data_IF_862938864236
#
_entry.id   IF_862938864236
#
_cell.length_a   1.000
_cell.length_b   1.000
_cell.length_c   1.000
_cell.angle_alpha   90.00
_cell.angle_beta   90.00
_cell.angle_gamma   90.00
#
_symmetry.space_group_name_H-M   'P 1'
#
loop_
_entity.id
_entity.type
_entity.pdbx_description
1 polymer ?
#
# COMPACT_ATOMS: atom_id res chain seq x y z
N UNK A 1 38.67 -27.02 -18.46
CA UNK A 1 38.06 -27.53 -17.15
C UNK A 1 37.84 -25.52 -16.48
N UNK A 2 36.79 -25.04 -16.23
CA UNK A 2 37.09 -23.62 -15.80
C UNK A 2 37.22 -24.04 -14.47
N UNK A 3 37.86 -23.78 -13.42
CA UNK A 3 38.25 -23.79 -11.83
C UNK A 3 36.99 -22.58 -11.51
N UNK A 4 36.38 -22.79 -10.54
CA UNK A 4 35.37 -21.87 -9.29
C UNK A 4 36.42 -20.61 -8.80
N UNK A 5 36.08 -19.38 -9.54
CA UNK A 5 37.06 -18.48 -8.43
C UNK A 5 35.94 -18.32 -7.07
N UNK A 6 36.42 -18.63 -6.35
CA UNK A 6 35.98 -18.09 -4.72
C UNK A 6 35.87 -16.60 -4.71
N UNK A 7 34.76 -16.35 -4.15
CA UNK A 7 34.68 -14.85 -3.32
C UNK A 7 34.99 -14.63 -2.31
N UNK A 8 36.04 -14.28 -2.17
CA UNK A 8 36.99 -13.95 -1.00
C UNK A 8 36.59 -12.27 0.23
N UNK A 9 35.95 -12.61 0.64
CA UNK A 9 35.83 -11.66 1.69
C UNK A 9 37.16 -10.46 2.75
N UNK A 10 37.33 -9.43 2.42
CA UNK A 10 38.45 -8.80 3.19
C UNK A 10 38.11 -7.72 3.93
N UNK A 11 38.73 -8.02 4.98
CA UNK A 11 38.07 -6.84 6.65
C UNK A 11 39.39 -5.67 6.40
N UNK A 12 39.05 -4.76 6.21
CA UNK A 12 40.24 -3.82 7.05
C UNK A 12 39.53 -3.01 7.95
N UNK A 13 40.63 -2.80 8.96
CA UNK A 13 40.64 -2.65 10.08
C UNK A 13 41.43 -0.96 10.22
N UNK A 14 40.82 -0.20 10.49
CA UNK A 14 41.81 1.20 10.74
C UNK A 14 42.45 1.14 12.15
N UNK A 15 43.55 1.35 12.24
CA UNK A 15 44.53 0.99 13.37
C UNK A 15 43.62 1.96 14.74
N UNK A 16 42.82 1.43 15.77
CA UNK A 16 42.28 1.98 17.02
C UNK A 16 40.99 2.13 16.47
N UNK A 17 39.98 1.61 16.32
CA UNK A 17 38.42 1.51 16.31
C UNK A 17 37.85 0.40 16.93
N UNK A 18 36.63 0.78 17.62
CA UNK A 18 36.17 -0.95 18.20
C UNK A 18 35.15 -1.27 17.61
N UNK A 19 34.53 -0.84 16.18
CA UNK A 19 33.44 -0.92 15.54
C UNK A 19 33.44 -1.13 14.09
N UNK A 20 32.95 -1.94 13.65
CA UNK A 20 32.87 -2.35 12.15
C UNK A 20 31.77 -0.97 11.38
N UNK A 21 32.76 -0.39 10.59
CA UNK A 21 31.67 0.59 9.95
C UNK A 21 31.96 0.36 7.99
N UNK A 22 32.35 -0.80 7.75
CA UNK A 22 32.23 -0.73 6.23
C UNK A 22 32.70 -2.47 6.38
N UNK A 23 31.80 -3.07 5.14
CA UNK A 23 31.84 -3.69 4.02
C UNK A 23 31.82 -3.69 2.72
N UNK A 24 33.18 -3.07 1.99
CA UNK A 24 33.23 -3.72 0.93
C UNK A 24 32.96 -4.86 -0.36
N UNK A 25 32.19 -5.42 -1.43
CA UNK A 25 32.19 -6.05 -2.12
C UNK A 25 32.52 -5.65 -3.58
N UNK A 26 33.81 -6.15 -3.67
CA UNK A 26 34.41 -5.41 -5.14
C UNK A 26 33.98 -6.46 -6.32
N UNK A 27 33.34 -6.61 -7.09
CA UNK A 27 33.16 -6.77 -8.37
C UNK A 27 33.67 -6.32 -9.55
N UNK A 28 34.38 -7.03 -10.81
CA UNK A 28 34.93 -6.46 -11.41
C UNK A 28 34.40 -5.04 -12.53
N UNK A 29 33.49 -4.61 -12.25
CA UNK A 29 32.70 -3.31 -12.78
C UNK A 29 32.67 -2.58 -11.50
N UNK A 30 33.52 -1.32 -11.30
CA UNK A 30 33.18 -0.47 -10.43
C UNK A 30 32.73 -1.26 -8.65
N UNK A 31 33.54 -0.12 -7.97
CA UNK A 31 33.49 0.06 -6.51
C UNK A 31 31.43 0.79 -6.24
N UNK A 32 30.85 0.11 -5.74
CA UNK A 32 29.63 0.24 -5.22
C UNK A 32 30.20 1.44 -4.07
N UNK A 33 29.77 2.88 -3.71
CA UNK A 33 30.03 3.21 -2.54
C UNK A 33 28.51 3.05 -1.98
N UNK A 34 28.45 2.21 -1.03
CA UNK A 34 26.63 2.15 -0.02
C UNK A 34 27.31 3.38 0.99
N UNK A 35 26.92 4.76 1.11
CA UNK A 35 26.52 4.92 1.92
C UNK A 35 26.03 4.60 3.18
N UNK A 36 26.25 4.40 4.14
CA UNK A 36 24.94 4.37 5.27
C UNK A 36 24.55 5.48 5.84
N UNK A 37 24.03 6.32 4.97
CA UNK A 37 22.80 7.00 5.07
C UNK A 37 21.73 6.17 5.52
N UNK A 38 20.64 6.25 7.11
CA UNK A 38 19.92 5.44 7.18
C UNK A 38 18.44 6.10 6.17
N UNK A 39 18.62 5.35 5.23
CA UNK A 39 17.32 5.49 4.55
C UNK A 39 16.26 4.50 4.53
N UNK A 40 15.39 4.83 5.91
CA UNK A 40 14.85 3.38 5.75
C UNK A 40 13.91 3.65 4.71
N UNK A 41 13.80 2.44 3.66
CA UNK A 41 13.05 2.04 2.68
C UNK A 41 11.69 0.82 4.02
N UNK A 42 10.37 1.05 2.72
CA UNK A 42 9.72 -0.08 3.15
C UNK A 42 9.96 -0.97 2.36
N UNK A 43 10.61 -2.53 2.89
CA UNK A 43 10.73 -3.28 2.02
C UNK A 43 9.68 -4.16 1.45
N UNK A 44 10.07 -3.83 -0.26
CA UNK A 44 8.67 -5.01 -0.98
C UNK A 44 9.49 -6.24 -0.38
N UNK A 45 8.60 -6.94 -0.03
CA UNK A 45 8.83 -8.59 0.78
C UNK A 45 7.76 -9.24 -1.03
N UNK A 46 7.15 -8.59 -1.75
CA UNK A 46 6.33 -9.38 -2.73
C UNK A 46 5.99 -8.23 -3.28
N UNK A 47 6.08 -8.66 -4.74
CA UNK A 47 5.39 -7.91 -5.81
C UNK A 47 5.43 -9.09 -6.83
N UNK A 48 3.96 -8.75 -7.37
CA UNK A 48 3.21 -9.18 -8.49
C UNK A 48 3.76 -9.46 -9.59
N UNK A 49 3.84 -8.46 -9.93
CA UNK A 49 4.67 -8.93 -11.85
C UNK A 49 5.95 -9.23 -11.60
N UNK A 50 6.79 -8.82 -10.77
CA UNK A 50 8.30 -8.90 -10.34
C UNK A 50 8.84 -10.48 -9.89
N UNK A 51 8.01 -11.10 -9.24
CA UNK A 51 7.98 -12.50 -8.60
C UNK A 51 6.95 -13.24 -9.40
N UNK A 52 6.48 -12.96 -10.54
CA UNK A 52 5.64 -13.47 -11.40
C UNK A 52 6.15 -14.73 -12.00
N UNK A 53 5.91 -15.90 -12.03
CA UNK A 53 6.89 -17.06 -12.42
C UNK A 53 5.58 -18.04 -13.34
N UNK A 54 6.32 -18.33 -14.65
CA UNK A 54 5.56 -19.30 -15.84
C UNK A 54 5.80 -20.96 -14.67
N UNK A 55 4.80 -21.69 -14.64
CA UNK A 55 4.57 -22.56 -13.91
C UNK A 55 4.52 -24.03 -14.96
N UNK A 56 4.76 -24.77 -14.69
CA UNK A 56 4.76 -26.32 -15.64
C UNK A 56 3.37 -26.58 -16.06
N UNK A 57 2.74 -26.92 -17.18
CA UNK A 57 1.49 -26.95 -17.13
C UNK A 57 0.82 -27.91 -16.76
N UNK A 58 -0.20 -27.46 -16.25
CA UNK A 58 -1.31 -28.42 -15.36
C UNK A 58 -0.56 -28.37 -13.85
N UNK A 59 0.43 -28.24 -14.02
CA UNK A 59 0.90 -27.92 -12.17
C UNK A 59 0.21 -26.63 -11.74
N UNK A 60 0.04 -26.55 -10.22
CA UNK A 60 -0.30 -25.18 -9.13
C UNK A 60 1.00 -24.46 -8.66
N UNK A 61 0.69 -23.36 -8.68
CA UNK A 61 1.74 -22.55 -8.37
C UNK A 61 2.74 -23.17 -7.22
N UNK A 62 2.10 -23.38 -5.90
CA UNK A 62 2.54 -23.93 -4.95
C UNK A 62 3.16 -25.58 -4.92
N UNK A 63 3.29 -26.17 -6.27
CA UNK A 63 3.87 -27.34 -6.72
C UNK A 63 4.55 -27.43 -6.81
N UNK A 64 5.33 -26.16 -7.75
CA UNK A 64 6.33 -25.81 -8.70
C UNK A 64 7.30 -24.76 -7.81
N UNK A 65 6.63 -23.88 -6.92
CA UNK A 65 7.61 -22.62 -6.35
C UNK A 65 7.35 -22.63 -4.70
N UNK A 66 7.95 -22.64 -4.06
CA UNK A 66 8.03 -22.12 -2.48
C UNK A 66 8.34 -20.86 -2.23
N UNK A 67 7.72 -20.02 -2.75
CA UNK A 67 7.53 -18.55 -2.89
C UNK A 67 6.88 -17.50 -1.96
N UNK A 68 5.58 -18.15 -1.21
CA UNK A 68 4.73 -18.20 -0.79
C UNK A 68 3.77 -17.67 -1.43
N UNK A 69 3.62 -17.35 -3.02
CA UNK A 69 2.20 -17.19 -3.78
C UNK A 69 1.74 -18.08 -4.18
N UNK A 70 0.40 -18.10 -4.35
CA UNK A 70 -0.53 -19.04 -4.83
C UNK A 70 -1.30 -18.27 -5.88
N UNK A 71 -1.92 -18.82 -7.01
CA UNK A 71 -3.08 -17.82 -7.67
C UNK A 71 -4.31 -19.33 -7.62
N UNK A 72 -5.74 -18.31 -7.69
CA UNK A 72 -6.61 -18.85 -7.27
C UNK A 72 -7.71 -18.00 -7.66
N UNK A 73 -9.13 -19.16 -7.45
CA UNK A 73 -10.12 -18.51 -7.93
C UNK A 73 -11.69 -18.84 -6.67
N UNK A 74 -12.23 -18.22 -6.78
CA UNK A 74 -13.21 -18.72 -5.97
C UNK A 74 -14.83 -19.93 -6.25
N UNK A 75 -13.72 -21.07 -6.93
CA UNK A 75 -14.35 -22.28 -7.16
C UNK A 75 -15.31 -22.19 -6.43
N UNK A 76 -15.92 -22.80 -5.34
CA UNK A 76 -16.75 -23.47 -4.41
C UNK A 76 -17.72 -22.22 -3.65
N UNK A 77 -17.56 -21.29 -3.46
CA UNK A 77 -18.85 -20.48 -3.29
C UNK A 77 -18.11 -18.51 -3.19
N UNK A 78 -18.95 -18.24 -2.50
CA UNK A 78 -18.80 -15.84 -2.67
C UNK A 78 -17.23 -15.84 -1.99
N UNK A 79 -16.61 -15.00 -2.42
CA UNK A 79 -15.58 -14.30 -2.02
C UNK A 79 -15.91 -14.19 -0.41
N UNK A 80 -14.09 -14.14 0.19
CA UNK A 80 -14.67 -13.87 1.89
C UNK A 80 -14.33 -14.88 2.92
N UNK A 81 -14.14 -15.96 2.29
CA UNK A 81 -14.12 -17.47 3.10
C UNK A 81 -13.01 -18.29 1.92
N UNK A 82 -11.32 -18.11 2.56
CA UNK A 82 -10.46 -19.27 1.86
C UNK A 82 -10.76 -20.26 1.76
N UNK A 83 -11.49 -21.27 2.51
CA UNK A 83 -12.18 -22.62 1.93
C UNK A 83 -12.76 -22.39 0.46
N UNK A 84 -13.41 -21.66 0.08
CA UNK A 84 -14.00 -21.24 -1.43
C UNK A 84 -12.98 -21.34 -2.25
N UNK A 85 -11.51 -20.91 -1.74
CA UNK A 85 -10.78 -20.99 -2.86
C UNK A 85 -9.77 -22.12 -3.49
N UNK A 86 -9.84 -22.25 -4.78
CA UNK A 86 -8.44 -23.13 -5.26
C UNK A 86 -7.87 -22.72 -6.30
N UNK A 87 -6.55 -23.61 -6.31
CA UNK A 87 -5.50 -22.86 -6.69
C UNK A 87 -5.41 -23.46 -8.66
N UNK A 88 -5.51 -22.39 -9.05
CA UNK A 88 -5.39 -22.37 -10.55
C UNK A 88 -4.04 -23.20 -11.23
N UNK A 89 -4.14 -23.44 -11.94
CA UNK A 89 -3.35 -24.33 -13.14
C UNK A 89 -2.22 -23.84 -13.96
N UNK A 90 -1.24 -23.80 -14.32
CA UNK A 90 -0.31 -23.23 -15.45
C UNK A 90 -0.56 -23.83 -16.95
N UNK A 91 -0.54 -22.54 -17.44
CA UNK A 91 -0.49 -23.15 -18.93
C UNK A 91 0.67 -23.12 -19.85
N UNK A 92 2.18 -22.77 -18.83
CA UNK A 92 3.26 -22.58 -19.52
C UNK A 92 3.56 -21.19 -19.61
N UNK A 93 2.65 -20.25 -19.58
CA UNK A 93 2.96 -18.49 -19.17
C UNK A 93 1.77 -17.66 -18.52
N UNK A 94 0.57 -18.70 -18.55
CA UNK A 94 -0.19 -17.71 -17.34
C UNK A 94 -1.16 -19.26 -16.54
N UNK A 95 -1.60 -18.40 -15.52
CA UNK A 95 -2.46 -19.73 -14.70
C UNK A 95 -3.80 -19.38 -15.07
N UNK A 96 -4.96 -20.64 -15.13
CA UNK A 96 -6.42 -20.75 -15.19
C UNK A 96 -6.70 -21.98 -14.80
N UNK A 97 -8.29 -22.20 -15.05
CA UNK A 97 -8.51 -23.19 -14.42
C UNK A 97 -8.46 -24.64 -14.17
N UNK A 98 -7.46 -25.03 -15.40
CA UNK A 98 -6.80 -26.06 -15.81
C UNK A 98 -5.64 -26.92 -16.15
N UNK A 99 -4.95 -25.14 -16.82
CA UNK A 99 -3.77 -25.44 -17.13
C UNK A 99 -3.78 -25.16 -18.86
N UNK A 100 -5.76 -25.57 -19.50
CA UNK A 100 -5.71 -25.63 -20.87
C UNK A 100 -5.63 -24.02 -21.40
N UNK A 101 -5.53 -24.49 -23.10
CA UNK A 101 -5.90 -23.21 -24.01
C UNK A 101 -6.39 -23.51 -25.11
N UNK A 102 -7.13 -22.41 -25.48
CA UNK A 102 -7.31 -21.31 -25.48
C UNK A 102 -8.63 -21.29 -24.18
N UNK A 103 -8.53 -19.86 -24.16
CA UNK A 103 -9.94 -19.29 -23.01
C UNK A 103 -11.02 -19.32 -24.35
N UNK A 104 -12.04 -19.85 -23.57
CA UNK A 104 -12.70 -19.55 -22.36
C UNK A 104 -12.61 -21.42 -21.63
N UNK A 105 -12.41 -21.05 -20.01
CA UNK A 105 -12.69 -22.74 -19.74
C UNK A 105 -13.92 -22.85 -19.63
N UNK A 106 -14.44 -24.06 -19.03
CA UNK A 106 -15.46 -24.70 -18.23
C UNK A 106 -16.04 -23.26 -17.74
N UNK A 107 -17.46 -23.23 -17.70
CA UNK A 107 -18.48 -22.43 -16.91
C UNK A 107 -18.45 -22.59 -15.43
N UNK A 108 -18.50 -21.95 -14.51
CA UNK A 108 -18.34 -20.11 -14.36
C UNK A 108 -17.06 -19.69 -14.64
N UNK A 109 -15.75 -20.16 -14.65
CA UNK A 109 -14.89 -19.97 -15.12
C UNK A 109 -14.43 -18.85 -16.21
N UNK A 110 -14.83 -19.70 -16.73
CA UNK A 110 -14.70 -18.94 -18.34
C UNK A 110 -13.29 -18.19 -18.79
N UNK A 111 -13.39 -16.92 -18.19
CA UNK A 111 -12.09 -16.03 -18.59
C UNK A 111 -10.95 -15.85 -17.45
N UNK A 112 -11.35 -16.53 -16.13
CA UNK A 112 -10.22 -16.87 -14.87
C UNK A 112 -9.03 -17.06 -15.78
N UNK A 113 -7.97 -15.79 -15.60
CA UNK A 113 -6.38 -16.09 -15.83
C UNK A 113 -5.63 -15.05 -15.14
N UNK A 114 -4.73 -15.33 -14.46
CA UNK A 114 -3.40 -14.59 -14.05
C UNK A 114 -2.38 -14.86 -14.49
N UNK A 115 -1.66 -13.86 -15.13
CA UNK A 115 -0.52 -13.74 -16.11
C UNK A 115 0.61 -12.70 -15.29
N UNK A 116 1.71 -12.43 -16.75
CA UNK A 116 2.72 -11.98 -16.04
C UNK A 116 2.55 -10.20 -15.61
N UNK A 117 1.13 -9.85 -16.56
CA UNK A 117 0.91 -8.39 -16.78
C UNK A 117 0.22 -8.21 -15.85
N UNK A 118 -0.97 -9.17 -15.44
CA UNK A 118 -2.19 -8.78 -14.71
C UNK A 118 -3.08 -9.99 -14.57
N UNK A 119 -4.28 -10.12 -14.87
CA UNK A 119 -5.34 -11.32 -14.76
C UNK A 119 -6.88 -10.63 -15.25
N UNK A 120 -7.81 -11.53 -15.37
CA UNK A 120 -9.12 -11.36 -15.88
C UNK A 120 -10.06 -12.15 -14.85
N UNK A 121 -10.94 -11.38 -13.97
CA UNK A 121 -11.97 -12.38 -13.55
C UNK A 121 -13.00 -13.65 -14.04
N UNK A 122 -13.41 -14.41 -13.93
CA UNK A 122 -14.64 -15.44 -14.22
C UNK A 122 -16.03 -14.64 -14.68
N UNK A 123 -16.99 -15.08 -15.19
CA UNK A 123 -18.23 -14.63 -14.81
C UNK A 123 -18.53 -14.04 -13.79
N UNK A 124 -19.50 -12.59 -14.27
CA UNK A 124 -20.41 -12.21 -13.00
C UNK A 124 -21.65 -13.03 -12.91
N UNK A 125 -22.24 -12.77 -11.64
CA UNK A 125 -23.26 -12.85 -11.09
C UNK A 125 -24.67 -13.09 -11.57
N UNK A 126 -24.83 -11.84 -12.69
CA UNK A 126 -25.95 -11.15 -13.57
C UNK A 126 -25.38 -11.57 -15.04
N UNK A 127 -24.33 -12.43 -15.62
CA UNK A 127 -23.91 -12.17 -17.27
C UNK A 127 -24.65 -13.50 -17.25
N UNK A 128 -24.88 -13.28 -18.48
CA UNK A 128 -25.83 -14.26 -19.26
C UNK A 128 -24.85 -14.97 -19.87
N UNK A 129 -25.35 -16.53 -20.13
CA UNK A 129 -23.82 -17.28 -20.48
C UNK A 129 -23.25 -18.23 -19.13
N UNK A 130 -22.94 -17.72 -17.87
CA UNK A 130 -22.16 -18.63 -16.49
C UNK A 130 -23.30 -19.14 -16.27
N UNK A 131 -23.85 -20.69 -16.59
CA UNK A 131 -24.49 -21.41 -16.62
C UNK A 131 -24.61 -21.95 -14.48
N UNK A 132 -25.74 -21.41 -14.20
CA UNK A 132 -25.76 -21.53 -12.69
C UNK A 132 -25.08 -20.83 -11.97
N UNK A 133 -24.14 -19.54 -12.27
CA UNK A 133 -23.86 -18.74 -11.57
C UNK A 133 -24.51 -17.76 -11.54
N UNK A 134 -24.35 -17.30 -9.55
CA UNK A 134 -25.42 -16.56 -8.98
C UNK A 134 -23.86 -15.65 -8.09
N UNK A 135 -23.12 -16.07 -8.12
CA UNK A 135 -21.51 -15.21 -7.67
C UNK A 135 -20.85 -14.71 -8.10
N UNK A 136 -20.20 -13.48 -7.94
CA UNK A 136 -19.24 -13.62 -8.96
C UNK A 136 -17.49 -13.88 -8.90
N UNK A 137 -17.11 -14.22 -9.88
CA UNK A 137 -15.72 -15.09 -10.21
C UNK A 137 -14.88 -14.70 -10.10
N UNK A 138 -14.14 -14.47 -9.13
CA UNK A 138 -13.03 -13.81 -8.67
C UNK A 138 -11.26 -14.57 -9.18
N UNK A 139 -10.26 -13.39 -10.28
CA UNK A 139 -9.05 -14.05 -9.85
C UNK A 139 -8.69 -13.84 -8.47
N UNK A 140 -7.75 -15.01 -8.04
CA UNK A 140 -7.10 -14.56 -6.80
C UNK A 140 -5.87 -14.57 -6.46
N UNK A 141 -4.88 -13.64 -6.56
CA UNK A 141 -3.54 -13.35 -6.17
C UNK A 141 -3.43 -13.47 -4.91
N UNK A 142 -3.28 -14.98 -3.86
CA UNK A 142 -2.59 -14.94 -2.65
C UNK A 142 -1.05 -15.19 -2.16
N UNK A 143 -0.97 -14.24 -1.38
CA UNK A 143 0.64 -14.17 -0.92
C UNK A 143 0.43 -14.86 0.67
N UNK A 144 1.23 -15.56 1.10
CA UNK A 144 1.81 -16.02 2.40
C UNK A 144 2.34 -15.33 3.11
N UNK A 145 2.67 -14.60 4.18
CA UNK A 145 3.91 -13.84 4.41
C UNK A 145 4.80 -14.91 4.88
N UNK A 146 6.07 -14.94 4.64
CA UNK A 146 7.14 -15.54 4.57
C UNK A 146 8.17 -15.45 6.13
N UNK A 147 9.19 -16.10 6.55
CA UNK A 147 9.90 -15.86 7.86
C UNK A 147 10.78 -14.38 7.27
N UNK A 148 11.26 -13.65 7.97
CA UNK A 148 11.75 -12.44 8.07
C UNK A 148 11.06 -11.05 7.30
N UNK A 149 9.57 -11.54 7.17
CA UNK A 149 8.59 -10.81 6.93
C UNK A 149 7.42 -10.31 7.25
N UNK A 150 6.94 -10.86 8.85
CA UNK A 150 6.14 -10.40 10.18
C UNK A 150 6.19 -9.04 10.38
N UNK A 151 4.92 -7.79 10.16
CA UNK A 151 5.55 -7.10 10.89
C UNK A 151 4.05 -6.13 10.15
N UNK A 152 4.41 -4.66 9.97
CA UNK A 152 3.04 -4.07 9.37
C UNK A 152 3.27 -4.41 7.79
N UNK A 153 2.21 -4.45 7.29
CA UNK A 153 2.43 -5.05 5.81
C UNK A 153 1.28 -4.18 4.95
N UNK A 154 1.78 -3.27 3.95
CA UNK A 154 0.88 -2.22 3.29
C UNK A 154 0.64 -2.94 2.03
N UNK A 155 -0.52 -2.64 1.52
CA UNK A 155 -0.57 -3.25 -0.05
C UNK A 155 -0.62 -1.66 -0.80
N UNK A 156 0.18 -1.87 -1.69
CA UNK A 156 0.36 -0.65 -2.82
C UNK A 156 0.80 -0.81 -4.25
N UNK A 157 0.63 0.33 -4.41
CA UNK A 157 0.62 0.15 -6.42
C UNK A 157 -0.11 -0.98 -7.21
N UNK A 158 -1.14 -0.98 -6.56
CA UNK A 158 -2.27 -1.38 -7.10
C UNK A 158 -2.80 -0.86 -8.46
N UNK A 159 -3.31 -1.44 -9.16
CA UNK A 159 -3.47 -0.81 -10.52
C UNK A 159 -4.48 -1.44 -11.19
N UNK A 160 -5.97 -1.34 -11.37
CA UNK A 160 -6.86 -1.75 -11.84
C UNK A 160 -7.02 -1.07 -13.49
N UNK A 161 -7.41 -1.84 -14.85
CA UNK A 161 -7.47 -1.41 -15.91
C UNK A 161 -8.89 -2.18 -16.66
N UNK A 162 -9.98 -0.53 -16.70
CA UNK A 162 -11.43 -0.65 -17.43
C UNK A 162 -11.16 -0.45 -18.54
N UNK A 163 -11.04 -1.10 -19.45
CA UNK A 163 -10.39 -0.98 -20.92
C UNK A 163 -11.36 -0.60 -22.27
N UNK A 164 -12.54 -0.45 -21.33
CA UNK A 164 -13.54 -0.20 -22.90
C UNK A 164 -15.25 0.16 -21.76
N UNK A 165 -16.08 0.79 -22.42
CA UNK A 165 -17.54 0.93 -22.34
C UNK A 165 -18.19 -0.80 -22.32
N UNK A 166 -17.97 -1.33 -22.52
CA UNK A 166 -18.82 -2.87 -22.32
C UNK A 166 -17.98 -3.31 -21.05
N UNK A 167 -16.49 -3.15 -20.21
CA UNK A 167 -17.19 -3.38 -18.48
C UNK A 167 -17.99 -2.61 -18.12
N UNK A 168 -18.64 -2.56 -16.93
CA UNK A 168 -19.46 -2.27 -16.45
C UNK A 168 -18.74 -1.96 -14.64
N UNK A 169 -17.38 -2.39 -14.73
CA UNK A 169 -16.91 -1.98 -13.24
C UNK A 169 -15.63 -3.67 -12.86
N UNK A 170 -14.71 -3.20 -12.23
CA UNK A 170 -14.27 -3.83 -11.67
C UNK A 170 -13.87 -3.82 -10.26
N UNK A 171 -14.34 -5.04 -9.46
CA UNK A 171 -14.80 -5.06 -7.90
C UNK A 171 -12.89 -5.48 -7.24
N UNK A 172 -11.99 -5.10 -6.77
CA UNK A 172 -11.46 -5.20 -5.73
C UNK A 172 -11.39 -5.60 -4.69
N UNK A 173 -11.13 -7.12 -4.03
CA UNK A 173 -11.78 -7.20 -2.17
C UNK A 173 -9.96 -7.76 -2.02
N UNK A 174 -9.35 -7.11 -0.75
CA UNK A 174 -8.58 -7.72 -0.60
C UNK A 174 -8.80 -8.60 1.10
N UNK A 175 -8.51 -9.43 1.47
CA UNK A 175 -8.47 -9.95 2.88
C UNK A 175 -7.13 -10.57 3.28
N UNK A 176 -7.29 -10.39 4.37
CA UNK A 176 -6.19 -11.06 5.63
C UNK A 176 -6.85 -12.25 6.22
N UNK A 177 -6.40 -13.32 6.02
CA UNK A 177 -7.05 -14.57 5.95
C UNK A 177 -8.55 -14.52 5.23
N UNK A 178 -9.31 -14.17 6.64
CA UNK A 178 -10.70 -14.43 6.06
C UNK A 178 -11.58 -12.77 6.45
N UNK A 179 -10.43 -11.58 6.51
CA UNK A 179 -11.00 -10.85 7.48
C UNK A 179 -10.77 -9.56 6.32
N UNK A 180 -11.97 -8.92 5.86
CA UNK A 180 -11.99 -8.32 4.82
C UNK A 180 -11.14 -6.84 5.30
N UNK A 181 -10.18 -6.37 4.39
CA UNK A 181 -9.47 -4.75 4.67
C UNK A 181 -9.39 -3.72 4.09
N UNK A 182 -9.89 -4.22 2.42
CA UNK A 182 -10.11 -2.92 1.13
C UNK A 182 -11.28 -4.10 0.62
N UNK A 183 -12.61 -2.85 0.29
CA UNK A 183 -13.13 -2.74 -1.16
C UNK A 183 -12.86 -1.55 -2.10
N UNK A 184 -12.80 -1.90 -3.18
CA UNK A 184 -12.21 -0.67 -4.25
C UNK A 184 -13.71 -0.93 -5.29
N UNK A 185 -14.43 -0.26 -5.71
CA UNK A 185 -15.36 -0.48 -7.03
C UNK A 185 -14.67 0.60 -7.87
N UNK A 186 -14.28 0.25 -9.19
CA UNK A 186 -13.86 1.04 -10.64
C UNK A 186 -14.81 0.74 -11.49
N UNK A 187 -15.86 2.10 -11.73
CA UNK A 187 -17.09 1.95 -12.59
C UNK A 187 -16.60 1.89 -13.88
N UNK A 188 -17.56 1.32 -14.98
CA UNK A 188 -16.76 1.26 -16.35
C UNK A 188 -16.58 2.48 -16.75
N UNK A 189 -15.89 2.69 -18.12
CA UNK A 189 -15.18 3.38 -18.89
C UNK A 189 -14.58 4.85 -17.58
N UNK A 190 -14.25 4.33 -16.80
CA UNK A 190 -13.25 5.39 -15.75
C UNK A 190 -12.28 5.57 -16.19
N UNK A 191 -11.18 5.89 -15.86
CA UNK A 191 -9.65 6.35 -15.96
C UNK A 191 -8.91 5.22 -15.49
N UNK A 192 -7.95 4.52 -15.29
CA UNK A 192 -7.34 3.66 -14.86
C UNK A 192 -7.28 4.05 -13.31
N UNK A 193 -7.99 2.98 -12.29
CA UNK A 193 -7.96 3.34 -10.86
C UNK A 193 -6.74 2.62 -10.02
N UNK A 194 -6.42 2.94 -9.00
CA UNK A 194 -5.43 2.94 -8.20
C UNK A 194 -6.09 2.35 -6.57
N UNK A 195 -5.37 1.03 -6.15
CA UNK A 195 -5.83 0.33 -4.79
C UNK A 195 -4.38 0.21 -4.08
N UNK A 196 -5.20 0.47 -2.78
CA UNK A 196 -3.37 0.64 -1.48
C UNK A 196 -4.16 0.18 -0.33
N UNK A 197 -3.80 -0.27 0.74
CA UNK A 197 -4.88 -0.38 1.88
C UNK A 197 -3.51 -0.65 2.99
N UNK A 198 -3.56 -0.25 4.60
CA UNK A 198 -2.88 -1.15 5.65
C UNK A 198 -3.71 -2.61 5.65
N UNK A 199 -2.50 -3.32 5.81
CA UNK A 199 -3.21 -4.11 6.19
C UNK A 199 -3.24 -5.19 7.47
N UNK A 200 -2.54 -4.33 8.51
CA UNK A 200 -2.78 -4.59 9.67
C UNK A 200 -1.25 -4.92 10.21
N UNK A 201 -1.17 -5.87 11.08
CA UNK A 201 0.18 -6.15 11.47
C UNK A 201 0.13 -7.55 11.52
N UNK A 202 1.10 -8.38 10.12
CA UNK A 202 0.67 -9.53 9.78
C UNK A 202 1.69 -10.84 10.79
N UNK A 203 1.56 -12.01 10.85
CA UNK A 203 2.91 -12.81 11.36
C UNK A 203 2.86 -13.95 10.13
N UNK A 204 3.89 -14.82 10.07
CA UNK A 204 4.47 -15.38 9.36
C UNK A 204 3.43 -16.57 9.46
N UNK A 205 2.97 -16.95 8.09
CA UNK A 205 1.81 -17.97 7.43
C UNK A 205 1.08 -17.17 7.66
N UNK A 206 0.10 -15.91 7.99
CA UNK A 206 -1.08 -15.09 7.53
C UNK A 206 -1.03 -15.50 5.73
N UNK A 207 -2.40 -15.19 5.52
CA UNK A 207 -3.15 -15.14 3.83
C UNK A 207 -2.92 -14.00 3.56
N UNK A 208 -2.65 -13.23 2.33
CA UNK A 208 -3.35 -12.08 1.95
C UNK A 208 -4.42 -12.67 0.69
N UNK A 209 -5.24 -12.41 0.28
CA UNK A 209 -5.69 -12.74 -0.19
C UNK A 209 -6.43 -11.08 -1.52
N UNK A 210 -5.40 -11.11 -2.89
CA UNK A 210 -6.31 -10.03 -3.20
C UNK A 210 -7.22 -10.31 -4.49
N UNK A 211 -8.51 -10.42 -4.35
CA UNK A 211 -9.37 -10.59 -5.53
C UNK A 211 -9.80 -9.72 -6.38
N UNK A 212 -9.80 -10.13 -7.39
CA UNK A 212 -10.11 -9.19 -8.54
C UNK A 212 -11.41 -9.48 -9.05
N UNK A 213 -12.67 -9.16 -9.11
CA UNK A 213 -13.52 -9.58 -9.75
C UNK A 213 -14.23 -8.71 -10.99
N UNK A 214 -15.93 -9.28 -11.89
CA UNK A 214 -16.07 -8.93 -12.66
C UNK A 214 -17.28 -7.37 -12.18
N UNK A 215 -17.71 -7.60 -11.19
CA UNK A 215 -18.67 -6.66 -11.05
C UNK A 215 -19.93 -6.61 -11.30
N UNK A 216 -20.27 -7.91 -11.12
CA UNK A 216 -21.59 -8.83 -12.14
C UNK A 216 -21.39 -8.61 -13.90
N UNK A 217 -20.77 -8.20 -14.28
CA UNK A 217 -20.29 -8.80 -15.49
C UNK A 217 -19.04 -8.11 -16.33
N UNK A 218 -18.80 -9.82 -16.53
CA UNK A 218 -16.59 -9.93 -16.82
C UNK A 218 -16.24 -9.22 -18.31
N UNK A 219 -16.86 -8.29 -18.50
CA UNK A 219 -16.43 -7.51 -19.85
C UNK A 219 -15.28 -6.47 -20.26
N UNK A 220 -13.99 -7.20 -20.33
CA UNK A 220 -12.98 -6.11 -20.35
C UNK A 220 -12.55 -5.74 -18.95
N UNK A 221 -12.79 -6.70 -18.10
CA UNK A 221 -11.70 -6.42 -16.75
C UNK A 221 -10.62 -7.24 -16.12
N UNK A 222 -9.91 -5.93 -15.72
CA UNK A 222 -8.51 -6.78 -15.48
C UNK A 222 -7.82 -5.65 -14.26
N UNK A 223 -6.85 -6.45 -13.83
CA UNK A 223 -5.83 -5.21 -12.99
C UNK A 223 -4.48 -5.93 -13.86
N UNK A 224 -3.74 -4.62 -13.70
CA UNK A 224 -1.82 -5.02 -13.88
C UNK A 224 -0.80 -5.37 -12.70
N UNK A 225 -0.75 -4.69 -11.99
CA UNK A 225 -0.20 -4.72 -11.01
C UNK A 225 -0.02 -4.41 -9.29
N UNK A 226 0.11 -4.82 -8.14
CA UNK A 226 0.51 -4.70 -6.99
C UNK A 226 1.48 -5.13 -6.37
N UNK A 227 2.04 -4.78 -5.12
CA UNK A 227 2.78 -5.25 -4.21
C UNK A 227 2.93 -4.98 -2.66
N UNK A 228 3.11 -6.10 -1.85
CA UNK A 228 3.36 -5.60 -0.49
C UNK A 228 4.78 -5.05 0.05
N UNK A 229 4.56 -4.10 1.13
CA UNK A 229 5.52 -3.55 1.59
C UNK A 229 5.42 -4.04 3.26
N UNK A 230 6.78 -4.51 3.67
CA UNK A 230 6.65 -4.27 5.22
C UNK A 230 7.02 -3.00 5.37
N UNK A 231 6.57 -2.64 6.08
CA UNK A 231 6.79 -1.39 7.05
C UNK A 231 7.72 -2.54 8.52
N UNK A 232 8.52 -1.47 9.06
CA UNK A 232 9.39 -1.92 10.41
C UNK A 232 8.30 -2.42 11.62
N UNK A 233 8.05 -3.06 11.93
CA UNK A 233 7.18 -2.41 13.40
C UNK A 233 7.08 -1.56 13.89
N UNK A 234 5.59 -1.19 13.44
CA UNK A 234 4.76 0.01 13.85
C UNK A 234 6.29 0.67 13.91
N UNK A 235 6.49 1.58 12.60
CA UNK A 235 7.05 2.84 12.76
C UNK A 235 6.76 3.81 13.89
N UNK A 236 7.90 3.70 14.74
CA UNK A 236 7.52 4.55 16.05
C UNK A 236 7.12 6.11 15.45
N UNK A 237 7.36 6.50 14.80
CA UNK A 237 6.98 7.75 13.96
C UNK A 237 5.37 7.32 13.57
N UNK A 238 4.37 6.61 13.11
CA UNK A 238 3.21 6.55 12.70
C UNK A 238 2.13 6.75 14.13
N UNK A 239 1.65 7.98 13.77
CA UNK A 239 0.53 8.10 14.79
C UNK A 239 -1.18 8.66 14.23
N UNK A 240 -2.25 8.00 14.28
CA UNK A 240 -3.39 8.17 14.10
C UNK A 240 -4.35 9.17 14.35
N UNK A 241 -4.68 9.99 14.44
CA UNK A 241 -5.92 11.47 14.65
C UNK A 241 -7.29 10.76 15.49
N UNK A 242 -7.60 10.92 16.55
CA UNK A 242 -9.02 10.35 17.33
C UNK A 242 -9.15 11.24 18.07
N UNK A 243 -10.32 12.51 17.85
CA UNK A 243 -10.55 13.41 18.93
C UNK A 243 -10.82 13.16 20.00
N UNK A 244 -11.48 11.74 20.47
CA UNK A 244 -11.84 11.27 21.63
C UNK A 244 -11.04 9.97 22.26
N UNK A 245 -9.72 9.97 21.58
CA UNK A 245 -8.72 8.96 21.67
C UNK A 245 -9.52 7.70 22.45
N UNK A 246 -10.53 7.45 22.12
CA UNK A 246 -10.66 5.68 22.26
C UNK A 246 -11.05 5.06 20.96
N UNK A 247 -10.69 3.86 20.53
CA UNK A 247 -10.83 2.91 20.19
C UNK A 247 -12.14 2.05 19.67
N UNK A 248 -12.89 2.57 18.49
CA UNK A 248 -11.68 2.60 16.93
C UNK A 248 -11.25 4.28 16.92
N UNK A 249 -10.19 4.46 15.95
CA UNK A 249 -9.98 5.69 15.20
C UNK A 249 -11.02 6.28 14.12
N UNK A 250 -11.73 7.23 14.68
CA UNK A 250 -13.06 7.85 14.45
C UNK A 250 -12.73 9.19 13.78
N UNK A 251 -11.23 9.73 14.25
CA UNK A 251 -10.85 11.08 13.20
C UNK A 251 -11.85 12.00 14.41
N UNK A 252 -12.32 13.42 13.45
CA UNK A 252 -12.83 14.28 14.27
C UNK A 252 -12.11 15.71 14.58
N UNK A 253 -12.94 16.89 15.52
CA UNK A 253 -12.14 17.80 15.67
C UNK A 253 -11.65 18.01 17.35
N UNK A 254 -10.56 18.38 17.10
CA UNK A 254 -10.04 18.72 18.60
C UNK A 254 -8.78 19.50 18.15
N UNK A 255 -7.61 19.17 19.24
CA UNK A 255 -6.25 19.83 19.66
C UNK A 255 -5.45 18.85 19.21
N UNK A 256 -4.43 19.46 18.43
CA UNK A 256 -3.47 18.66 18.51
C UNK A 256 -2.08 19.44 19.66
N UNK A 257 -1.65 18.80 20.40
CA UNK A 257 -0.67 19.40 21.33
C UNK A 257 0.05 17.75 21.84
N UNK A 258 1.03 18.19 22.47
CA UNK A 258 1.69 17.12 22.88
C UNK A 258 1.60 16.27 24.35
N UNK A 259 0.27 16.58 24.84
CA UNK A 259 0.23 16.50 26.48
C UNK A 259 -1.50 15.12 26.68
N UNK A 260 -2.31 15.29 25.39
CA UNK A 260 -3.32 14.51 25.37
C UNK A 260 -2.64 13.68 24.39
N UNK A 261 -3.62 12.48 24.83
CA UNK A 261 -3.65 10.85 24.04
C UNK A 261 -4.53 10.93 23.70
N UNK A 262 -4.55 11.77 22.46
CA UNK A 262 -5.28 11.50 21.18
C UNK A 262 -4.83 11.03 19.78
N UNK A 263 -3.69 10.40 20.65
CA UNK A 263 -2.69 9.48 18.67
C UNK A 263 -2.85 7.91 19.05
N UNK A 264 -3.54 7.56 18.29
CA UNK A 264 -3.96 5.85 18.27
C UNK A 264 -1.95 5.32 17.69
N UNK A 265 -1.57 4.02 17.99
CA UNK A 265 -0.33 3.17 17.28
C UNK A 265 -1.13 2.60 16.44
N UNK A 266 -2.61 2.49 15.77
CA UNK A 266 -2.81 1.71 14.86
C UNK A 266 -4.11 2.17 14.28
N UNK A 267 -4.74 2.52 13.15
CA UNK A 267 -5.89 2.71 12.04
C UNK A 267 -6.97 2.53 12.72
N UNK A 268 -7.02 0.76 13.54
CA UNK A 268 -7.84 0.47 13.76
C UNK A 268 -8.84 0.83 15.58
N UNK A 269 -7.83 1.49 15.79
CA UNK A 269 -7.53 2.10 17.66
C UNK A 269 -6.43 0.94 18.17
N UNK A 270 -5.93 1.12 18.54
CA UNK A 270 -4.99 0.38 19.29
C UNK A 270 -4.24 1.06 20.49
N UNK A 271 -3.03 1.01 21.43
CA UNK A 271 -2.74 2.38 22.19
C UNK A 271 -2.33 3.77 22.42
N UNK A 272 -3.20 4.74 22.70
CA UNK A 272 -3.62 6.05 22.54
C UNK A 272 -2.29 6.50 23.41
N UNK A 273 -1.72 7.37 22.72
CA UNK A 273 -0.25 8.43 23.50
C UNK A 273 -0.31 9.30 22.61
N UNK A 274 0.74 10.12 23.16
CA UNK A 274 0.70 12.06 23.40
C UNK A 274 1.61 12.20 22.08
N UNK A 275 1.35 12.99 21.29
CA UNK A 275 2.55 13.53 20.30
C UNK A 275 3.73 13.63 20.80
N UNK A 276 4.42 13.20 19.94
CA UNK A 276 6.15 13.43 20.20
C UNK A 276 6.62 14.79 19.08
N UNK A 277 7.28 15.63 19.51
CA UNK A 277 8.02 16.68 18.62
C UNK A 277 9.37 16.18 17.74
N UNK A 278 9.67 15.18 19.29
CA UNK A 278 10.93 15.35 18.93
C UNK A 278 11.58 13.76 18.12
N UNK A 279 10.47 12.76 18.30
CA UNK A 279 9.96 11.81 17.75
C UNK A 279 9.82 11.95 16.73
N UNK A 280 9.37 13.13 15.69
CA UNK A 280 9.48 13.42 14.43
C UNK A 280 8.47 12.65 13.63
N UNK A 281 7.16 12.38 14.34
CA UNK A 281 5.87 11.59 13.84
C UNK A 281 5.67 11.91 12.52
N UNK A 282 4.60 10.95 12.23
CA UNK A 282 4.11 11.09 10.88
C UNK A 282 2.57 10.87 11.33
N UNK A 283 1.53 12.26 11.54
CA UNK A 283 0.39 12.17 11.34
C UNK A 283 -0.45 11.75 10.49
N UNK A 284 -1.88 10.70 10.71
CA UNK A 284 -2.61 10.32 9.49
C UNK A 284 -3.92 10.33 10.21
N UNK A 285 -4.76 11.31 9.31
CA UNK A 285 -6.14 11.56 9.38
C UNK A 285 -6.91 10.95 8.75
N UNK A 286 -7.71 10.54 9.61
CA UNK A 286 -9.14 9.28 8.50
C UNK A 286 -10.03 9.40 9.47
N UNK A 287 -11.11 8.18 8.99
CA UNK A 287 -12.57 8.30 10.04
C UNK A 287 -13.00 10.02 9.92
N UNK A 288 -14.42 10.33 10.24
CA UNK A 288 -14.56 11.50 10.29
C UNK A 288 -13.79 13.02 10.53
N UNK A 289 -13.74 14.09 9.41
CA UNK A 289 -13.17 14.92 8.86
C UNK A 289 -13.66 16.32 10.16
N UNK A 290 -12.25 16.96 10.73
CA UNK A 290 -12.73 18.03 11.44
C UNK A 290 -12.01 18.76 11.24
N UNK A 291 -11.95 19.94 12.09
CA UNK A 291 -10.87 20.89 12.60
C UNK A 291 -9.47 19.84 13.22
N UNK A 292 -8.37 19.91 13.52
CA UNK A 292 -7.41 19.74 14.52
C UNK A 292 -6.57 20.78 14.55
N UNK A 293 -6.73 21.23 15.61
CA UNK A 293 -6.09 22.57 16.13
C UNK A 293 -4.83 22.51 16.95
N UNK A 294 -3.78 23.38 15.96
CA UNK A 294 -2.16 23.28 16.92
C UNK A 294 -2.44 24.21 18.39
N UNK A 295 -2.09 23.34 18.84
CA UNK A 295 -2.13 23.85 20.33
C UNK A 295 -0.91 24.40 20.89
N UNK A 296 -0.01 24.67 20.41
CA UNK A 296 1.29 24.60 20.61
C UNK A 296 1.95 24.41 19.09
N UNK A 297 3.30 24.70 19.44
CA UNK A 297 4.33 24.70 18.14
C UNK A 297 4.18 22.93 17.81
N UNK A 298 3.75 22.28 16.43
CA UNK A 298 4.15 21.57 16.52
C UNK A 298 5.34 20.78 15.24
N UNK A 299 6.02 20.06 15.52
CA UNK A 299 7.03 19.15 14.64
C UNK A 299 6.41 17.94 14.44
N UNK A 300 6.20 17.79 13.03
CA UNK A 300 5.97 16.39 12.30
C UNK A 300 7.16 16.01 11.14
N UNK A 301 7.14 14.84 10.72
CA UNK A 301 8.15 14.33 9.20
C UNK A 301 6.77 14.61 8.12
N UNK A 302 5.65 13.96 8.21
CA UNK A 302 4.73 13.87 7.44
C UNK A 302 3.24 14.04 7.70
N UNK A 303 2.38 14.16 6.88
CA UNK A 303 0.79 14.13 6.76
C UNK A 303 -0.01 13.48 5.89
N UNK A 304 -0.72 12.49 6.39
CA UNK A 304 -1.44 11.81 5.77
C UNK A 304 -3.13 12.10 5.69
N UNK A 305 -4.17 12.48 4.69
CA UNK A 305 -4.79 12.75 4.80
C UNK A 305 -5.94 11.65 3.90
N UNK A 306 -6.89 10.98 4.39
CA UNK A 306 -7.40 9.77 3.96
C UNK A 306 -8.85 9.93 3.90
N UNK A 307 -9.42 11.02 4.37
CA UNK A 307 -10.75 11.30 4.62
C UNK A 307 -11.47 12.75 4.05
N UNK A 308 -12.40 13.17 2.98
CA UNK A 308 -12.52 14.83 2.33
C UNK A 308 -12.73 15.97 3.52
N UNK A 309 -12.17 16.72 3.58
CA UNK A 309 -12.35 18.23 4.53
C UNK A 309 -11.80 18.49 5.36
N UNK A 310 -10.99 17.93 5.81
CA UNK A 310 -9.65 17.92 7.43
C UNK A 310 -9.04 19.30 6.96
N UNK A 311 -8.96 19.77 8.47
CA UNK A 311 -8.38 20.83 8.24
C UNK A 311 -7.31 20.90 9.49
N UNK A 312 -6.09 21.49 9.22
CA UNK A 312 -4.91 21.88 10.28
C UNK A 312 -4.92 23.39 10.34
N UNK A 313 -5.70 23.76 11.68
CA UNK A 313 -5.90 24.79 11.94
C UNK A 313 -4.90 25.88 13.02
N UNK A 314 -5.11 27.24 13.51
CA UNK A 314 -4.46 27.34 14.70
C UNK A 314 -3.53 28.33 13.96
N UNK A 315 -2.99 29.51 14.89
CA UNK A 315 -1.67 30.44 15.08
C UNK A 315 -0.43 29.91 15.15
N UNK A 316 -0.54 28.69 15.78
CA UNK A 316 0.66 27.96 15.96
C UNK A 316 1.69 27.16 14.72
N UNK A 317 2.70 27.45 14.90
CA UNK A 317 3.69 26.52 13.77
C UNK A 317 3.74 25.41 13.12
N UNK A 318 3.16 25.03 12.32
CA UNK A 318 3.65 23.45 11.30
C UNK A 318 4.68 23.22 11.03
N UNK A 319 5.80 22.67 11.66
CA UNK A 319 7.16 22.56 11.44
C UNK A 319 7.21 20.85 10.77
N UNK A 320 7.85 21.23 9.49
CA UNK A 320 8.23 19.77 8.40
C UNK A 320 9.60 19.53 8.65
N UNK A 321 9.76 18.34 8.82
CA UNK A 321 11.27 17.81 8.97
C UNK A 321 11.78 17.06 7.91
N UNK A 322 13.26 16.76 8.09
CA UNK A 322 13.66 15.29 7.16
C UNK A 322 14.10 14.47 7.71
N UNK A 323 13.35 14.36 9.13
CA UNK A 323 14.16 13.33 9.96
C UNK A 323 13.12 12.58 10.53
N UNK A 324 13.40 11.64 11.03
CA UNK A 324 12.72 10.27 11.65
C UNK A 324 11.60 9.48 11.09
N UNK A 325 11.02 8.74 11.48
CA UNK A 325 10.96 7.78 10.90
C UNK A 325 8.74 7.33 10.48
N UNK A 326 8.61 6.56 9.55
CA UNK A 326 6.98 6.87 9.20
C UNK A 326 7.11 6.62 7.92
N UNK A 327 5.59 5.86 7.23
CA UNK A 327 5.33 5.31 5.98
C UNK A 327 5.65 6.22 4.87
N UNK A 328 4.80 7.50 5.27
CA UNK A 328 5.38 8.69 3.91
C UNK A 328 7.06 9.04 3.92
N UNK A 329 7.01 10.11 3.11
CA UNK A 329 8.64 10.58 2.83
C UNK A 329 8.84 11.64 3.55
N UNK A 330 9.71 11.63 4.52
CA UNK A 330 10.19 12.93 5.02
C UNK A 330 9.10 14.58 4.34
N UNK A 331 8.68 15.32 5.10
CA UNK A 331 8.08 16.69 4.76
C UNK A 331 7.32 16.64 3.64
N UNK A 332 6.48 14.91 3.63
CA UNK A 332 5.16 14.79 2.53
C UNK A 332 3.82 15.32 3.50
N UNK A 333 2.92 16.07 2.29
CA UNK A 333 1.58 15.82 2.81
C UNK A 333 0.52 15.32 1.34
N UNK A 334 0.30 14.45 2.35
CA UNK A 334 -0.24 13.20 1.54
C UNK A 334 -1.91 13.49 1.28
N UNK A 335 -2.43 13.77 0.09
CA UNK A 335 -4.00 13.66 0.22
C UNK A 335 -4.57 12.50 -0.57
N UNK A 336 -4.92 11.57 -0.15
CA UNK A 336 -4.92 10.17 -0.88
C UNK A 336 -5.85 10.35 -1.83
N UNK A 337 -6.80 10.64 -2.47
CA UNK A 337 -7.70 9.86 -3.33
C UNK A 337 -8.29 11.56 -4.43
N UNK A 338 -8.64 11.28 -5.57
CA UNK A 338 -8.91 12.57 -6.39
C UNK A 338 -10.45 13.43 -6.10
N UNK A 339 -10.63 14.23 -5.42
CA UNK A 339 -12.17 14.63 -5.33
C UNK A 339 -11.92 15.53 -3.44
N UNK A 340 -11.01 14.67 -2.79
CA UNK A 340 -10.76 14.87 -1.11
C UNK A 340 -9.57 16.01 -1.56
N UNK A 341 -9.89 16.97 -0.07
CA UNK A 341 -9.58 18.05 -0.02
C UNK A 341 -8.83 18.46 0.76
N UNK A 342 -7.74 18.49 1.62
CA UNK A 342 -7.49 19.05 3.07
C UNK A 342 -6.79 20.56 2.83
N UNK A 343 -7.07 20.79 3.99
CA UNK A 343 -6.82 22.55 3.88
C UNK A 343 -5.44 22.54 5.60
N UNK A 344 -4.35 23.51 5.29
CA UNK A 344 -3.62 23.45 6.37
C UNK A 344 -3.80 25.29 6.13
N UNK A 345 -4.73 25.59 7.28
CA UNK A 345 -4.14 27.48 7.75
C UNK A 345 -3.21 27.75 8.47
N UNK A 346 -2.95 26.37 9.42
CA UNK A 346 -1.73 26.86 10.60
C UNK A 346 -0.24 27.66 9.68
N UNK A 347 -0.01 28.17 10.05
CA UNK A 347 1.41 28.64 9.09
C UNK A 347 2.35 27.35 9.41
N UNK A 348 3.09 26.98 7.94
CA UNK A 348 4.26 26.21 7.95
C UNK A 348 5.56 26.55 7.94
N UNK A 349 6.18 25.86 8.50
CA UNK A 349 7.62 26.46 8.73
C UNK A 349 8.93 25.21 8.53
N UNK A 350 10.19 25.49 9.02
CA UNK A 350 11.08 24.58 8.71
C UNK A 350 12.16 24.69 7.45
N UNK A 351 13.03 23.80 7.69
CA UNK A 351 13.92 24.53 5.92
C UNK A 351 13.82 22.54 5.11
N UNK A 352 12.84 21.93 5.89
CA UNK A 352 13.06 20.36 4.87
C UNK A 352 12.02 20.66 3.22
N UNK A 353 11.25 21.89 3.67
CA UNK A 353 10.66 21.97 2.06
C UNK A 353 8.95 21.61 2.47
N UNK A 354 8.55 20.82 1.04
CA UNK A 354 7.11 20.46 1.24
C UNK A 354 6.94 19.39 -0.13
N UNK A 355 6.76 18.53 0.38
CA UNK A 355 6.36 17.20 -1.02
C UNK A 355 4.52 16.62 -0.78
N UNK A 356 4.18 17.54 -1.95
CA UNK A 356 2.70 17.10 -2.18
C UNK A 356 2.62 15.49 -3.07
N UNK A 357 1.89 14.66 -2.45
CA UNK A 357 1.47 13.65 -2.85
C UNK A 357 0.22 13.20 -2.82
N UNK A 358 -0.21 12.05 -3.57
CA UNK A 358 -1.63 11.53 -3.56
C UNK A 358 -3.05 12.07 -4.59
N UNK A 359 -3.54 11.98 -5.10
CA UNK A 359 -4.63 12.53 -6.28
C UNK A 359 -5.51 13.64 -5.87
N UNK A 360 -5.74 14.15 -4.28
CA UNK A 360 -6.54 14.88 -3.89
C UNK A 360 -5.78 16.23 -3.94
N UNK A 361 -6.75 17.81 -3.34
CA UNK A 361 -6.00 18.41 -3.47
C UNK A 361 -5.64 19.17 -1.89
N UNK A 362 -3.87 19.52 -1.61
CA UNK A 362 -3.80 20.31 -0.45
C UNK A 362 -3.81 21.76 -0.38
N UNK A 363 -5.02 22.39 0.19
CA UNK A 363 -4.80 23.88 -0.22
C UNK A 363 -4.10 24.01 1.08
N UNK A 364 -3.01 25.13 0.67
CA UNK A 364 -2.40 26.10 1.67
C UNK A 364 -3.01 27.61 2.21
N UNK A 365 -3.84 27.57 3.11
CA UNK A 365 -4.91 28.73 3.29
C UNK A 365 -4.10 29.79 4.15
N UNK A 366 -2.76 29.74 4.72
CA UNK A 366 -1.95 30.78 5.59
C UNK A 366 -1.00 31.66 4.63
N UNK A 367 -1.37 32.38 4.10
CA UNK A 367 -0.21 33.49 3.36
C UNK A 367 1.35 33.70 4.45
N UNK A 368 1.24 33.63 5.93
CA UNK A 368 2.85 33.55 6.45
C UNK A 368 3.52 32.39 6.86
N UNK A 369 3.42 31.30 5.27
CA UNK A 369 3.99 30.33 5.31
C UNK A 369 5.25 30.88 5.42
N UNK A 370 6.51 30.19 6.28
CA UNK A 370 8.40 30.39 6.51
C UNK A 370 8.78 28.89 6.18
N UNK A 371 8.54 28.55 5.72
CA UNK A 371 9.49 27.45 5.09
C UNK A 371 9.83 27.67 3.98
N UNK A 372 11.22 27.15 3.86
CA UNK A 372 12.87 27.45 3.01
C UNK A 372 13.64 26.75 1.75
N UNK A 373 13.08 25.37 2.41
CA UNK A 373 13.21 24.24 1.96
C UNK A 373 12.00 23.99 0.40
N UNK A 374 12.53 23.39 -0.97
CA UNK A 374 12.22 23.32 -2.06
C UNK A 374 10.38 22.48 -2.05
N UNK A 375 9.09 22.97 -2.79
CA UNK A 375 7.98 22.36 -2.75
C UNK A 375 8.26 21.93 -4.02
N UNK A 376 7.75 20.40 -3.81
CA UNK A 376 7.46 19.51 -4.89
C UNK A 376 6.00 19.03 -5.11
N UNK A 377 5.93 18.86 -6.11
CA UNK A 377 4.18 18.35 -6.48
C UNK A 377 4.06 16.92 -7.42
N UNK A 378 4.70 16.10 -6.50
CA UNK A 378 4.86 14.53 -7.34
C UNK A 378 3.28 14.12 -7.40
N UNK A 379 2.05 14.45 -7.25
CA UNK A 379 0.66 14.06 -7.26
C UNK A 379 -0.46 14.99 -6.78
N UNK A 380 -1.45 15.17 -7.49
CA UNK A 380 -2.70 15.95 -7.29
C UNK A 380 -2.74 17.39 -7.49
N UNK A 381 -2.96 18.04 -6.72
CA UNK A 381 -3.25 19.90 -6.67
C UNK A 381 -2.60 20.21 -5.28
N UNK A 382 -1.59 20.97 -5.52
CA UNK A 382 -1.22 22.00 -4.10
C UNK A 382 -1.95 23.81 -4.82
N UNK A 383 -3.05 24.07 -3.80
CA UNK A 383 -3.57 25.35 -3.68
C UNK A 383 -3.13 26.23 -2.91
N UNK A 384 -2.84 27.30 -3.48
CA UNK A 384 -2.80 28.34 -2.65
C UNK A 384 -3.72 29.65 -2.14
N UNK A 385 -4.14 29.44 -1.14
CA UNK A 385 -5.15 30.74 -0.76
C UNK A 385 -6.57 29.74 -0.40
N UNK A 386 -7.53 30.52 0.41
CA UNK A 386 -8.94 29.74 0.06
C UNK A 386 -10.01 30.68 -0.33
N UNK A 387 -10.30 30.54 -1.87
CA UNK A 387 -11.73 30.71 -2.77
C UNK A 387 -12.81 31.24 -1.94
#
# INVERSE_FOLDING_TARGET
MPVPKKLGFHFLWPPGGTSMKTVGLCVRVGCVVLMAGSQLWAAIIANYQGDYRNGAVGQTRPEVYADGWDYMWNSAGPIGTATNYTSLKATGSSYNLDGGSPLPRAEPAAYVYLGSSGGHPGRGSTQSGGVGNTIDRYAIAAYTIQPGEAGHVYLANGSIYVASGSSNGVEVRVYVNDTLKLTKLQLGAAPTGYFGAYLGQLNVGDKVFVAVGPNTHDGSDGFSNFQFLLAQPADVGDRWWDADGTAPVDGGTGPWNTTSPLWADAPSGGTYGTWSNTANMTAHFTGTAGTVTLGEPITARALGFYSDGYQIAGSQSLTLTSAGTGTLGPATIHVENAGQTATISAPIAGTAGLTKTGAGTLILANSGNTYTGTTWITGGTLRLGAD
#
